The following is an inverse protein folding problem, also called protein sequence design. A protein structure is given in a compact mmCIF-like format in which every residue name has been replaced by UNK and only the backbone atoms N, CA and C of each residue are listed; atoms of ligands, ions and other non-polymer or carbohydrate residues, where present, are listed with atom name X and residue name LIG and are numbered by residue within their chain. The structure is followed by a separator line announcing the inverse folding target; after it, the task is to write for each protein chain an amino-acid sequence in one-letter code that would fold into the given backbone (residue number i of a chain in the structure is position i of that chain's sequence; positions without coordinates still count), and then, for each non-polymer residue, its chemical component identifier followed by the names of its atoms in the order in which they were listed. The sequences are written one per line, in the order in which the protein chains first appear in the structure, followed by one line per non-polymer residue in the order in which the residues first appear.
data_IF_675513851691
#
_entry.id   IF_675513851691
#
_cell.length_a   1.000
_cell.length_b   1.000
_cell.length_c   1.000
_cell.angle_alpha   90.00
_cell.angle_beta   90.00
_cell.angle_gamma   90.00
#
_symmetry.space_group_name_H-M   'P 1'
#
loop_
_entity.id
_entity.type
_entity.pdbx_description
1 polymer ?
#
# COMPACT_ATOMS: atom_id res chain seq x y z
N UNK A 1 -82.47 9.24 42.06
CA UNK A 1 -82.44 8.97 41.06
C UNK A 1 -81.48 10.32 40.04
N UNK A 2 -81.89 11.48 40.28
CA UNK A 2 -81.12 12.69 39.89
C UNK A 2 -79.89 12.45 39.81
N UNK A 3 -78.93 12.40 41.20
CA UNK A 3 -77.22 11.64 41.38
C UNK A 3 -76.71 11.16 40.37
N UNK A 4 -77.91 10.08 40.20
CA UNK A 4 -76.92 9.27 39.07
C UNK A 4 -77.22 9.51 37.51
N UNK A 5 -78.07 10.31 37.26
CA UNK A 5 -78.43 10.63 36.06
C UNK A 5 -76.76 11.52 35.34
N UNK A 6 -77.04 12.68 36.43
CA UNK A 6 -75.80 13.45 36.47
C UNK A 6 -74.24 12.78 36.28
N UNK A 7 -74.28 11.82 36.86
CA UNK A 7 -73.05 10.87 37.36
C UNK A 7 -72.88 10.04 35.64
N UNK A 8 -73.58 9.76 35.24
CA UNK A 8 -74.02 8.92 33.95
C UNK A 8 -73.26 9.88 32.52
N UNK A 9 -73.68 11.92 32.69
CA UNK A 9 -73.43 12.41 31.89
C UNK A 9 -72.48 13.23 31.93
N UNK A 10 -71.69 13.31 33.03
CA UNK A 10 -70.23 13.34 33.44
C UNK A 10 -69.19 12.13 32.58
N UNK A 11 -69.54 11.00 32.97
CA UNK A 11 -68.86 9.87 32.55
C UNK A 11 -68.97 9.64 30.35
N UNK A 12 -70.11 10.27 30.56
CA UNK A 12 -70.52 10.17 28.89
C UNK A 12 -69.65 11.42 28.33
N UNK A 13 -69.69 12.45 28.43
CA UNK A 13 -68.84 13.77 28.29
C UNK A 13 -67.32 13.12 28.14
N UNK A 14 -66.85 12.91 29.76
CA UNK A 14 -65.75 12.38 29.72
C UNK A 14 -65.18 11.32 28.39
N UNK A 15 -65.68 10.44 28.74
CA UNK A 15 -65.86 9.39 27.29
C UNK A 15 -65.35 9.91 26.06
N UNK A 16 -66.47 10.60 25.30
CA UNK A 16 -66.70 11.84 24.34
C UNK A 16 -64.91 12.82 24.10
N UNK A 17 -64.41 13.30 25.28
CA UNK A 17 -63.61 13.88 24.97
C UNK A 17 -62.33 13.36 24.96
N UNK A 18 -62.21 12.20 25.67
CA UNK A 18 -60.90 11.03 25.47
C UNK A 18 -60.96 10.70 24.00
N UNK A 19 -62.35 10.36 22.70
CA UNK A 19 -62.40 10.08 22.07
C UNK A 19 -61.91 10.79 21.09
N UNK A 20 -62.26 12.20 21.55
CA UNK A 20 -62.35 13.34 20.77
C UNK A 20 -60.54 14.18 20.35
N UNK A 21 -59.94 13.71 21.80
CA UNK A 21 -58.22 13.91 22.10
C UNK A 21 -57.58 12.77 21.31
N UNK A 22 -58.44 11.41 21.33
CA UNK A 22 -57.65 10.64 21.08
C UNK A 22 -57.61 10.31 19.19
N UNK A 23 -58.63 10.88 18.59
CA UNK A 23 -58.99 11.44 17.16
C UNK A 23 -58.23 12.18 16.70
N UNK A 24 -58.45 13.53 17.22
CA UNK A 24 -57.46 14.51 17.17
C UNK A 24 -55.89 14.35 16.87
N UNK A 25 -55.04 13.53 18.06
CA UNK A 25 -53.97 13.26 18.02
C UNK A 25 -54.33 12.01 16.74
N UNK A 26 -54.61 11.40 16.64
CA UNK A 26 -53.96 10.29 15.24
C UNK A 26 -53.92 11.10 14.21
N UNK A 27 -54.90 12.02 13.90
CA UNK A 27 -55.21 13.34 12.69
C UNK A 27 -53.76 13.94 12.89
N UNK A 28 -52.94 14.32 13.85
CA UNK A 28 -51.96 15.03 13.99
C UNK A 28 -50.46 14.30 13.42
N UNK A 29 -50.86 12.95 13.79
CA UNK A 29 -49.87 12.10 13.32
C UNK A 29 -49.45 11.88 12.31
N UNK A 30 -51.11 11.73 11.84
CA UNK A 30 -50.86 11.30 10.23
C UNK A 30 -50.70 12.26 9.49
N UNK A 31 -50.98 13.36 9.64
CA UNK A 31 -50.34 14.72 8.90
C UNK A 31 -49.07 14.73 9.07
N UNK A 32 -48.43 14.79 10.12
CA UNK A 32 -47.04 15.00 10.59
C UNK A 32 -46.29 14.16 9.52
N UNK A 33 -46.84 12.82 9.40
CA UNK A 33 -45.72 11.53 8.76
C UNK A 33 -46.34 11.93 6.80
N UNK A 34 -47.23 12.54 6.36
CA UNK A 34 -47.45 12.70 5.78
C UNK A 34 -46.50 14.18 4.92
N UNK A 35 -46.35 15.52 5.94
CA UNK A 35 -44.87 16.12 5.58
C UNK A 35 -43.85 15.47 5.51
N UNK A 36 -43.25 14.68 6.67
CA UNK A 36 -42.16 13.63 6.94
C UNK A 36 -42.34 13.08 5.53
N UNK A 37 -42.71 12.39 4.84
CA UNK A 37 -43.15 11.78 3.64
C UNK A 37 -42.23 12.93 2.71
N UNK A 38 -43.26 13.74 2.12
CA UNK A 38 -43.18 15.05 1.22
C UNK A 38 -41.81 15.59 1.59
N UNK A 39 -40.91 15.50 2.92
CA UNK A 39 -39.69 16.51 2.54
C UNK A 39 -38.54 14.94 2.26
N UNK A 40 -39.02 13.51 2.60
CA UNK A 40 -38.25 12.70 2.24
C UNK A 40 -38.16 12.70 0.49
N UNK A 41 -39.60 12.61 0.07
CA UNK A 41 -39.34 12.51 -1.28
C UNK A 41 -38.59 14.02 -2.14
N UNK A 42 -38.66 15.42 -1.14
CA UNK A 42 -38.58 16.34 -2.18
C UNK A 42 -36.73 16.30 -1.84
N UNK A 43 -35.86 15.64 -0.98
CA UNK A 43 -34.86 15.16 -0.61
C UNK A 43 -34.01 13.88 -1.76
N UNK A 44 -35.23 13.26 -2.08
CA UNK A 44 -34.95 12.08 -2.62
C UNK A 44 -34.67 12.62 -4.19
N UNK A 45 -35.79 13.34 -4.97
CA UNK A 45 -35.45 14.65 -6.04
C UNK A 45 -34.51 15.12 -6.09
N UNK A 46 -33.97 15.94 -5.75
CA UNK A 46 -32.67 16.76 -5.32
C UNK A 46 -31.24 15.70 -5.22
N UNK A 47 -31.29 14.88 -4.54
CA UNK A 47 -30.12 14.09 -4.95
C UNK A 47 -30.22 13.07 -5.57
N UNK A 48 -31.69 12.93 -6.47
CA UNK A 48 -31.20 11.63 -7.91
C UNK A 48 -30.96 13.07 -8.85
N UNK A 49 -31.46 14.14 -8.84
CA UNK A 49 -31.02 15.23 -9.70
C UNK A 49 -29.34 15.37 -9.71
N UNK A 50 -28.85 15.99 -8.58
CA UNK A 50 -27.63 15.68 -8.48
C UNK A 50 -26.57 14.59 -8.60
N UNK A 51 -26.89 13.01 -8.92
CA UNK A 51 -26.66 12.31 -9.40
C UNK A 51 -26.56 12.34 -10.91
N UNK A 52 -27.55 12.33 -11.36
CA UNK A 52 -27.54 12.55 -12.73
C UNK A 52 -26.73 13.55 -13.71
N UNK A 53 -26.63 14.99 -12.67
CA UNK A 53 -26.00 15.89 -13.28
C UNK A 53 -24.39 15.67 -13.16
N UNK A 54 -23.82 14.54 -11.80
CA UNK A 54 -22.75 13.77 -11.76
C UNK A 54 -22.36 13.24 -12.81
N UNK A 55 -23.08 11.79 -13.07
CA UNK A 55 -23.54 11.47 -14.14
C UNK A 55 -23.04 12.00 -15.12
N UNK A 56 -23.76 12.91 -15.64
CA UNK A 56 -23.00 13.55 -17.23
C UNK A 56 -22.00 14.47 -16.83
N UNK A 57 -21.43 15.45 -16.50
CA UNK A 57 -20.40 15.36 -16.05
C UNK A 57 -18.99 14.62 -16.35
N UNK A 58 -19.63 13.50 -15.74
CA UNK A 58 -17.99 12.81 -16.03
C UNK A 58 -18.48 11.35 -17.37
N UNK A 59 -19.83 11.53 -17.91
CA UNK A 59 -19.40 11.32 -19.15
C UNK A 59 -18.53 12.32 -20.12
N UNK A 60 -19.24 13.91 -19.76
CA UNK A 60 -17.95 14.72 -20.92
C UNK A 60 -16.41 14.79 -19.99
N UNK A 61 -16.60 14.23 -19.42
CA UNK A 61 -14.94 14.35 -18.94
C UNK A 61 -13.85 13.23 -19.48
N UNK A 62 -14.62 12.11 -19.88
CA UNK A 62 -14.67 10.72 -20.37
C UNK A 62 -14.24 11.12 -21.88
N UNK A 63 -15.46 11.75 -22.66
CA UNK A 63 -15.30 11.90 -24.00
C UNK A 63 -14.28 13.11 -24.11
N UNK A 64 -14.04 13.79 -23.39
CA UNK A 64 -12.77 14.77 -23.25
C UNK A 64 -11.53 14.47 -23.57
N UNK A 65 -11.21 13.37 -22.40
CA UNK A 65 -10.47 12.68 -22.05
C UNK A 65 -9.74 11.97 -23.08
N UNK A 66 -10.85 10.97 -24.21
CA UNK A 66 -11.06 10.21 -24.75
C UNK A 66 -10.26 11.21 -26.14
N UNK A 67 -10.72 12.04 -26.34
CA UNK A 67 -10.63 12.69 -27.88
C UNK A 67 -9.10 13.80 -27.18
N UNK A 68 -8.82 13.77 -26.61
CA UNK A 68 -7.74 14.44 -25.93
C UNK A 68 -6.85 13.58 -26.03
N UNK A 69 -6.64 12.56 -25.76
CA UNK A 69 -5.55 11.01 -26.08
C UNK A 69 -5.45 10.49 -27.36
N UNK A 70 -6.71 10.59 -28.00
CA UNK A 70 -7.14 10.41 -29.56
C UNK A 70 -6.15 11.12 -30.25
N UNK A 71 -6.36 12.36 -29.96
CA UNK A 71 -5.69 13.83 -30.16
C UNK A 71 -4.16 13.95 -30.31
N UNK A 72 -3.65 13.79 -28.85
CA UNK A 72 -2.31 13.06 -28.50
C UNK A 72 -1.68 12.14 -28.93
N UNK A 73 -2.24 10.80 -29.25
CA UNK A 73 -1.69 9.59 -29.99
C UNK A 73 -1.49 9.76 -31.21
N UNK A 74 -2.58 10.42 -31.75
CA UNK A 74 -2.49 10.71 -33.49
C UNK A 74 -2.07 11.98 -34.30
N UNK A 75 -1.60 13.07 -32.88
CA UNK A 75 -0.72 14.25 -33.68
C UNK A 75 0.91 13.94 -33.21
N UNK A 76 1.22 15.05 -33.31
CA UNK A 76 2.88 15.51 -33.56
C UNK A 76 3.56 14.55 -32.26
N UNK A 77 3.02 15.00 -30.82
CA UNK A 77 3.86 14.28 -29.74
C UNK A 77 3.31 12.68 -29.76
N UNK A 78 2.42 12.45 -30.09
CA UNK A 78 1.88 10.93 -30.62
C UNK A 78 3.12 10.11 -31.79
N UNK A 79 3.41 10.79 -32.92
CA UNK A 79 3.98 10.40 -33.39
C UNK A 79 5.36 10.62 -32.98
N UNK A 80 5.97 11.74 -32.46
CA UNK A 80 7.27 11.32 -31.73
C UNK A 80 7.76 9.68 -31.03
N UNK A 81 6.28 9.92 -29.88
CA UNK A 81 6.33 8.69 -29.01
C UNK A 81 6.61 7.53 -29.79
N UNK A 82 5.90 7.58 -30.60
CA UNK A 82 6.16 6.29 -31.83
C UNK A 82 7.37 6.32 -32.15
N UNK A 83 8.10 7.27 -32.82
CA UNK A 83 9.35 7.04 -33.18
C UNK A 83 10.16 6.63 -32.35
N UNK A 84 10.11 7.06 -31.22
CA UNK A 84 11.12 6.35 -29.51
C UNK A 84 10.69 5.36 -29.65
N UNK A 85 9.13 4.99 -29.85
CA UNK A 85 8.66 3.72 -29.08
C UNK A 85 9.55 2.66 -30.01
N UNK A 86 9.44 2.77 -31.45
CA UNK A 86 10.03 2.00 -32.54
C UNK A 86 11.55 2.50 -32.99
N UNK A 87 12.30 3.21 -32.31
CA UNK A 87 13.91 3.48 -32.13
C UNK A 87 13.90 2.46 -30.70
N UNK A 88 14.34 1.24 -31.64
CA UNK A 88 15.36 0.14 -31.14
C UNK A 88 16.53 1.00 -31.41
N UNK A 89 16.50 1.19 -29.88
CA UNK A 89 17.83 1.95 -28.77
C UNK A 89 19.08 0.76 -29.67
N UNK A 90 20.15 0.87 -30.00
CA UNK A 90 21.30 -0.22 -30.67
C UNK A 90 21.37 -0.41 -28.89
N UNK A 91 21.50 -1.95 -28.94
CA UNK A 91 21.32 -2.34 -26.91
C UNK A 91 22.49 -2.31 -27.00
N UNK A 92 21.39 -1.33 -26.01
CA UNK A 92 22.53 -0.32 -24.72
C UNK A 92 22.21 -1.61 -23.22
N UNK A 93 22.89 -2.58 -23.75
CA UNK A 93 23.25 -3.80 -22.79
C UNK A 93 23.06 -2.72 -21.19
N UNK A 94 22.08 -2.27 -20.91
CA UNK A 94 21.55 -2.11 -19.45
C UNK A 94 22.43 -3.06 -18.58
N UNK A 95 23.75 -2.05 -18.19
CA UNK A 95 24.67 -2.25 -17.53
C UNK A 95 24.41 -3.36 -16.20
N UNK A 96 24.59 -4.80 -16.02
CA UNK A 96 24.16 -5.53 -15.02
C UNK A 96 23.76 -4.74 -13.42
N UNK A 97 24.37 -3.64 -13.24
CA UNK A 97 24.35 -3.12 -12.38
C UNK A 97 23.07 -2.12 -11.76
N UNK A 98 22.89 -1.91 -12.96
CA UNK A 98 21.31 -1.11 -13.14
C UNK A 98 19.95 -1.75 -12.76
N UNK A 99 20.37 -3.19 -12.45
CA UNK A 99 19.59 -4.36 -12.53
C UNK A 99 19.75 -4.74 -10.83
N UNK A 100 19.79 -3.53 -9.95
CA UNK A 100 19.96 -3.92 -8.69
C UNK A 100 18.66 -3.57 -7.29
N UNK A 101 18.51 -5.12 -7.94
CA UNK A 101 16.83 -5.29 -6.93
C UNK A 101 17.35 -4.82 -5.38
N UNK A 102 16.75 -4.65 -4.99
CA UNK A 102 17.11 -4.56 -3.40
C UNK A 102 16.84 -5.46 -2.48
N UNK A 103 16.87 -6.83 -2.21
CA UNK A 103 16.36 -8.30 -1.81
C UNK A 103 17.00 -9.06 -1.18
N UNK A 104 16.39 -9.78 -0.54
CA UNK A 104 17.30 -11.11 0.50
C UNK A 104 16.74 -12.49 -0.12
N UNK A 105 17.61 -13.27 0.34
CA UNK A 105 16.87 -14.78 0.01
C UNK A 105 16.73 -15.26 1.12
N UNK A 106 15.40 -16.45 0.85
CA UNK A 106 14.24 -16.73 1.10
C UNK A 106 14.29 -17.18 2.20
N UNK A 107 15.51 -17.71 2.81
CA UNK A 107 15.68 -18.29 4.39
C UNK A 107 16.66 -17.35 5.04
N UNK A 108 16.43 -16.00 4.70
CA UNK A 108 16.91 -14.74 6.02
C UNK A 108 16.10 -15.08 6.79
N UNK A 109 16.30 -14.85 8.48
CA UNK A 109 15.72 -15.25 9.14
C UNK A 109 15.61 -13.60 9.94
N UNK A 110 14.02 -13.31 10.63
CA UNK A 110 14.05 -12.12 11.17
C UNK A 110 13.34 -12.79 12.57
N UNK A 111 13.23 -11.44 13.33
CA UNK A 111 12.85 -12.07 14.81
C UNK A 111 11.75 -11.18 14.86
N UNK A 112 10.72 -11.59 14.72
CA UNK A 112 9.38 -11.47 14.62
C UNK A 112 8.33 -11.23 16.11
N UNK A 113 8.20 -10.22 16.39
CA UNK A 113 6.82 -10.37 17.62
C UNK A 113 5.88 -11.54 17.82
N UNK A 114 5.92 -12.08 18.75
CA UNK A 114 4.92 -13.60 18.39
C UNK A 114 3.08 -12.65 19.42
N UNK A 115 2.05 -13.30 18.30
CA UNK A 115 1.03 -12.89 18.66
C UNK A 115 0.95 -13.71 19.80
N UNK A 116 0.98 -14.74 20.17
CA UNK A 116 0.79 -15.51 21.47
C UNK A 116 1.45 -15.67 22.64
N UNK A 117 2.55 -14.68 22.72
CA UNK A 117 3.39 -14.60 23.57
C UNK A 117 3.24 -13.28 24.18
N UNK A 118 2.95 -12.97 25.00
CA UNK A 118 3.28 -11.33 25.37
C UNK A 118 5.12 -11.38 25.93
N UNK A 119 5.49 -10.40 24.99
CA UNK A 119 6.78 -10.22 24.72
C UNK A 119 7.49 -11.07 24.56
N UNK A 120 6.92 -12.32 23.80
CA UNK A 120 7.96 -13.03 23.11
C UNK A 120 8.06 -12.75 21.42
N UNK A 121 9.15 -13.66 20.92
CA UNK A 121 9.07 -13.34 19.43
C UNK A 121 9.40 -14.86 18.94
N UNK A 122 9.60 -15.09 17.41
CA UNK A 122 8.96 -16.19 16.97
C UNK A 122 10.57 -15.85 15.79
N UNK A 123 11.48 -16.62 15.42
CA UNK A 123 12.13 -16.75 14.11
C UNK A 123 11.04 -16.99 12.90
N UNK A 124 10.84 -16.14 11.81
CA UNK A 124 10.59 -16.31 10.62
C UNK A 124 11.45 -16.16 9.18
N UNK A 125 11.88 -17.04 8.85
CA UNK A 125 11.98 -16.78 7.24
C UNK A 125 11.73 -15.79 6.64
N UNK A 126 12.45 -14.80 5.83
CA UNK A 126 11.97 -13.65 5.03
C UNK A 126 10.80 -14.21 3.71
N UNK A 127 11.28 -15.71 3.38
CA UNK A 127 9.65 -15.57 2.28
C UNK A 127 8.58 -16.59 3.44
N UNK A 128 8.16 -16.16 4.64
CA UNK A 128 7.71 -16.49 5.67
C UNK A 128 6.79 -15.00 6.65
N UNK A 129 7.29 -14.17 5.90
CA UNK A 129 6.57 -12.78 6.68
C UNK A 129 5.66 -12.46 6.23
N UNK A 130 4.64 -12.21 6.91
CA UNK A 130 3.33 -11.49 6.63
C UNK A 130 3.06 -10.31 7.27
N UNK A 131 2.24 -9.87 5.68
CA UNK A 131 1.32 -8.70 6.36
C UNK A 131 1.07 -8.35 7.93
N UNK A 132 1.43 -7.16 8.40
CA UNK A 132 1.29 -7.05 9.83
C UNK A 132 1.93 -7.58 10.92
N UNK A 133 3.23 -8.07 10.17
CA UNK A 133 4.35 -8.54 10.84
C UNK A 133 4.70 -7.09 11.95
N UNK A 134 5.25 -7.66 12.91
CA UNK A 134 6.04 -6.27 14.26
C UNK A 134 7.43 -7.10 14.23
N UNK A 135 8.57 -6.04 14.26
CA UNK A 135 9.59 -6.85 14.43
C UNK A 135 9.79 -5.95 16.19
N UNK A 136 11.17 -6.65 16.96
CA UNK A 136 11.00 -5.96 18.10
C UNK A 136 11.43 -4.78 18.56
N UNK A 137 11.70 -4.12 17.40
CA UNK A 137 11.86 -2.54 17.37
C UNK A 137 10.88 -1.84 17.21
N UNK A 138 9.55 -2.52 16.89
CA UNK A 138 7.93 -1.45 16.70
C UNK A 138 7.87 -1.75 15.30
N UNK A 139 8.90 -1.78 13.97
CA UNK A 139 8.52 -1.68 12.52
C UNK A 139 7.47 -3.29 12.61
N UNK A 140 6.54 -2.32 11.66
CA UNK A 140 5.43 -2.90 10.93
C UNK A 140 5.82 -3.11 9.24
N UNK A 141 5.45 -4.42 8.81
CA UNK A 141 5.72 -4.80 7.41
C UNK A 141 4.37 -4.29 7.02
N UNK A 142 4.43 -3.65 5.79
CA UNK A 142 3.37 -3.28 5.12
C UNK A 142 3.30 -3.93 3.66
N UNK A 143 4.22 -4.12 2.81
CA UNK A 143 3.71 -5.21 2.01
C UNK A 143 5.21 -6.10 2.02
N UNK A 144 5.04 -7.06 1.46
CA UNK A 144 5.90 -8.41 1.17
C UNK A 144 6.41 -8.59 -0.34
N UNK A 145 7.32 -8.22 -0.88
CA UNK A 145 7.42 -8.48 -2.33
C UNK A 145 8.31 -9.77 -2.66
N UNK A 146 7.97 -10.73 -3.54
CA UNK A 146 8.48 -12.00 -4.20
C UNK A 146 8.78 -11.71 -5.51
N UNK A 147 10.62 -11.62 -6.17
CA UNK A 147 10.87 -10.93 -6.76
C UNK A 147 11.70 -11.90 -7.48
N UNK A 148 11.32 -12.32 -9.14
CA UNK A 148 12.11 -13.68 -9.63
C UNK A 148 13.37 -13.15 -10.30
N UNK A 149 14.61 -13.67 -9.99
CA UNK A 149 15.96 -13.41 -10.08
C UNK A 149 16.57 -14.27 -11.67
N UNK A 150 15.38 -14.32 -12.70
CA UNK A 150 16.08 -14.82 -13.25
C UNK A 150 15.17 -14.40 -14.58
N UNK A 151 16.42 -14.28 -15.60
CA UNK A 151 15.70 -13.73 -17.14
C UNK A 151 15.31 -14.47 -17.82
N UNK A 152 14.55 -14.25 -19.17
CA UNK A 152 13.91 -15.06 -19.76
C UNK A 152 15.12 -16.35 -20.73
N UNK A 153 16.42 -16.17 -20.28
CA UNK A 153 17.92 -17.15 -20.52
C UNK A 153 17.99 -17.72 -19.53
N UNK A 154 17.32 -17.58 -18.55
CA UNK A 154 17.58 -18.42 -17.10
C UNK A 154 19.06 -18.41 -16.41
N UNK A 155 19.55 -16.95 -16.77
CA UNK A 155 20.41 -16.37 -15.68
C UNK A 155 20.24 -15.72 -14.67
N UNK A 156 20.73 -15.29 -13.07
CA UNK A 156 20.32 -15.00 -12.20
C UNK A 156 21.20 -13.05 -12.40
N UNK A 157 20.03 -12.18 -12.85
CA UNK A 157 20.10 -11.02 -12.69
C UNK A 157 21.02 -10.58 -11.09
N UNK A 158 20.83 -10.61 -10.29
CA UNK A 158 21.03 -9.99 -9.37
C UNK A 158 22.55 -10.68 -8.83
N UNK A 159 23.43 -9.82 -8.45
CA UNK A 159 24.84 -10.90 -7.80
C UNK A 159 24.38 -11.11 -5.99
N UNK A 160 24.93 -11.81 -5.14
CA UNK A 160 24.26 -12.12 -3.94
C UNK A 160 25.44 -11.83 -3.40
N UNK A 161 25.53 -10.89 -2.52
CA UNK A 161 26.43 -10.72 -1.08
C UNK A 161 26.36 -11.55 0.25
N UNK A 162 27.56 -12.23 0.96
CA UNK A 162 26.94 -12.61 1.77
C UNK A 162 27.58 -11.61 3.16
N UNK A 163 27.18 -11.69 4.15
CA UNK A 163 27.35 -10.80 5.83
C UNK A 163 27.56 -12.35 6.58
N UNK A 164 28.52 -12.53 6.74
CA UNK A 164 29.30 -14.11 7.53
C UNK A 164 28.31 -13.51 9.23
N UNK A 165 27.75 -14.56 10.36
CA UNK A 165 27.45 -14.43 11.55
C UNK A 165 26.76 -12.73 11.93
N UNK A 166 26.30 -11.88 10.71
CA UNK A 166 25.56 -10.49 10.89
C UNK A 166 24.19 -10.58 10.91
N UNK A 167 23.63 -12.14 10.93
CA UNK A 167 22.22 -12.19 11.01
C UNK A 167 22.04 -12.33 12.47
N UNK A 168 20.49 -12.84 12.43
CA UNK A 168 19.87 -13.51 13.61
C UNK A 168 20.57 -15.13 13.98
N UNK A 169 20.88 -15.14 15.02
CA UNK A 169 21.20 -16.50 15.61
C UNK A 169 22.66 -16.02 15.57
N UNK A 170 23.38 -15.21 14.90
CA UNK A 170 25.12 -15.33 14.38
C UNK A 170 24.63 -16.18 13.45
N UNK A 171 23.63 -16.07 11.83
CA UNK A 171 23.45 -16.75 10.99
C UNK A 171 23.95 -15.75 9.76
N UNK A 172 24.44 -16.23 8.70
CA UNK A 172 25.09 -15.48 7.47
C UNK A 172 23.99 -14.72 6.63
N UNK A 173 23.73 -13.62 6.53
CA UNK A 173 22.41 -12.75 6.04
C UNK A 173 23.43 -12.98 4.08
N UNK A 174 22.12 -13.65 3.50
CA UNK A 174 22.72 -13.03 1.90
C UNK A 174 21.84 -12.06 1.18
N UNK A 175 22.21 -11.24 0.73
CA UNK A 175 21.59 -10.05 0.11
C UNK A 175 22.10 -9.70 -0.85
N UNK A 176 21.28 -9.32 -1.62
CA UNK A 176 21.67 -8.46 -3.01
C UNK A 176 22.94 -7.63 -2.86
N UNK A 177 23.92 -7.53 -3.74
CA UNK A 177 25.12 -6.58 -3.95
C UNK A 177 25.24 -5.02 -3.50
N UNK A 178 23.78 -4.46 -3.80
CA UNK A 178 23.37 -3.04 -3.76
C UNK A 178 22.26 -2.77 -2.74
N UNK A 179 21.90 -3.73 -2.12
CA UNK A 179 21.06 -3.28 -1.64
C UNK A 179 21.52 -2.60 -0.14
N UNK A 180 21.17 -1.20 0.39
CA UNK A 180 21.32 -0.20 0.69
C UNK A 180 21.25 -0.86 2.53
N UNK A 181 22.81 -0.76 3.54
CA UNK A 181 22.62 -0.82 4.44
C UNK A 181 23.17 0.24 5.92
N UNK A 182 22.80 0.77 6.91
CA UNK A 182 23.32 1.43 8.08
C UNK A 182 24.42 1.38 8.16
N UNK A 183 25.03 2.31 8.11
CA UNK A 183 26.91 2.38 8.79
C UNK A 183 27.06 3.12 9.81
N UNK A 184 26.58 4.08 9.96
CA UNK A 184 26.39 5.26 10.95
C UNK A 184 25.20 6.21 11.16
N UNK A 185 25.01 6.22 11.82
CA UNK A 185 23.70 7.98 12.28
C UNK A 185 23.31 8.24 10.62
N UNK A 186 22.11 7.26 10.44
CA UNK A 186 21.09 7.42 9.23
C UNK A 186 22.10 7.35 7.89
N UNK A 187 23.32 7.13 7.78
CA UNK A 187 23.87 7.16 6.38
C UNK A 187 24.18 5.59 6.27
N UNK A 188 23.31 5.87 5.13
CA UNK A 188 23.08 3.60 4.08
C UNK A 188 24.38 3.87 3.04
N UNK A 189 24.83 2.96 3.00
CA UNK A 189 25.92 2.22 1.61
C UNK A 189 25.31 1.33 1.49
N UNK A 190 25.43 0.99 0.17
CA UNK A 190 25.65 -0.58 -0.72
C UNK A 190 26.82 -1.49 -0.07
N UNK A 191 25.20 -2.52 0.18
CA UNK A 191 26.01 -4.00 0.76
C UNK A 191 27.40 -4.00 0.17
N UNK A 192 27.72 -4.00 -0.78
CA UNK A 192 29.39 -4.24 -1.52
C UNK A 192 30.65 -3.64 -1.01
N UNK A 193 30.02 -2.24 -0.38
CA UNK A 193 30.91 -1.29 0.16
C UNK A 193 31.24 -2.00 1.25
N UNK A 194 30.60 -2.62 2.68
CA UNK A 194 30.79 -3.20 3.68
C UNK A 194 32.13 -3.88 3.50
N UNK A 195 33.07 -4.02 4.86
CA UNK A 195 34.10 -4.68 4.05
C UNK A 195 33.94 -6.31 4.94
N UNK A 196 33.24 -6.21 5.20
CA UNK A 196 32.68 -7.85 5.52
C UNK A 196 31.78 -8.76 4.57
N UNK A 197 31.53 -8.03 4.12
CA UNK A 197 30.99 -8.40 2.64
C UNK A 197 31.64 -9.33 1.74
N UNK A 198 31.16 -10.13 1.93
CA UNK A 198 31.56 -11.24 0.37
C UNK A 198 31.27 -11.91 -0.69
N UNK A 199 31.08 -11.67 -1.94
CA UNK A 199 30.78 -12.55 -2.61
C UNK A 199 30.01 -13.69 -2.63
N UNK A 200 28.64 -14.28 -3.10
CA UNK A 200 28.31 -15.50 -2.62
C UNK A 200 28.45 -16.54 -3.99
N UNK A 201 28.74 -17.31 -3.88
CA UNK A 201 28.43 -18.72 -4.89
C UNK A 201 27.00 -18.97 -4.33
N UNK A 202 26.50 -18.71 -3.80
CA UNK A 202 24.47 -19.30 -3.89
C UNK A 202 24.06 -18.44 -4.67
N UNK A 203 23.11 -18.90 -5.43
CA UNK A 203 22.44 -18.46 -6.26
C UNK A 203 20.74 -18.77 -6.00
N UNK A 204 20.07 -17.55 -5.88
CA UNK A 204 18.65 -17.93 -5.73
C UNK A 204 17.70 -17.13 -6.83
N UNK A 205 16.56 -18.18 -7.15
CA UNK A 205 15.78 -17.94 -8.46
C UNK A 205 14.73 -16.50 -8.21
N UNK A 206 14.46 -16.91 -7.02
CA UNK A 206 13.54 -15.87 -6.16
C UNK A 206 13.95 -15.41 -5.05
N UNK A 207 13.98 -14.11 -4.76
CA UNK A 207 14.06 -13.47 -4.04
C UNK A 207 13.39 -12.39 -3.07
N UNK A 208 13.45 -11.85 -1.92
CA UNK A 208 11.93 -11.16 -1.26
C UNK A 208 12.59 -10.38 -0.54
N UNK A 209 11.99 -9.01 -0.69
CA UNK A 209 12.13 -7.60 0.19
C UNK A 209 10.85 -7.15 0.76
N UNK A 210 10.81 -5.96 1.71
CA UNK A 210 9.58 -5.98 2.34
C UNK A 210 9.62 -4.71 1.93
N UNK A 211 8.30 -3.65 2.40
CA UNK A 211 7.95 -2.57 2.61
C UNK A 211 7.82 -2.17 4.24
N UNK A 212 8.12 -1.24 5.21
CA UNK A 212 7.77 -1.18 6.37
C UNK A 212 7.10 0.04 6.55
N UNK A 213 7.05 0.27 7.98
CA UNK A 213 6.42 1.78 8.06
C UNK A 213 7.50 2.70 8.45
N UNK A 214 8.73 2.49 8.99
CA UNK A 214 9.57 3.20 9.02
C UNK A 214 10.94 3.03 7.92
N UNK A 215 10.72 2.18 6.76
CA UNK A 215 11.53 2.32 5.65
C UNK A 215 12.78 1.37 6.03
N UNK A 216 12.73 0.66 6.78
CA UNK A 216 13.69 0.18 7.52
C UNK A 216 13.64 -1.70 7.74
N UNK A 217 14.25 -2.48 7.34
CA UNK A 217 14.51 -4.22 7.93
C UNK A 217 15.70 -4.41 8.60
N UNK A 218 15.28 -4.76 10.04
CA UNK A 218 16.38 -4.68 11.47
C UNK A 218 16.95 -6.50 11.18
N UNK A 219 18.22 -7.04 11.10
CA UNK A 219 18.68 -8.19 10.81
C UNK A 219 19.40 -8.48 11.87
N UNK A 220 19.46 -9.34 12.50
CA UNK A 220 20.41 -8.88 13.64
C UNK A 220 20.74 -8.11 14.40
N UNK A 221 21.62 -7.30 14.43
CA UNK A 221 22.51 -5.93 14.57
C UNK A 221 22.97 -5.53 13.73
N UNK A 222 22.05 -5.73 12.18
CA UNK A 222 22.18 -4.48 10.94
C UNK A 222 20.95 -4.35 10.37
N UNK A 223 20.97 -3.18 9.94
CA UNK A 223 19.72 -2.14 10.12
C UNK A 223 20.11 -1.49 7.95
N UNK A 224 18.76 -2.60 7.51
CA UNK A 224 18.69 -1.95 6.29
C UNK A 224 17.63 -1.14 5.65
N UNK A 225 17.81 -0.46 4.32
CA UNK A 225 16.44 -0.12 4.02
C UNK A 225 15.47 -0.59 3.43
N UNK A 226 14.44 -0.30 3.11
CA UNK A 226 13.19 -1.17 2.65
C UNK A 226 13.42 -0.52 0.59
N UNK A 227 12.05 -1.51 0.55
CA UNK A 227 11.86 -1.03 -1.27
C UNK A 227 12.32 0.19 -1.44
N UNK A 228 11.37 0.99 -0.97
CA UNK A 228 11.02 2.11 -1.07
C UNK A 228 12.54 3.25 -1.20
N UNK A 229 13.39 3.03 -0.40
CA UNK A 229 14.32 3.81 -0.17
C UNK A 229 15.01 3.82 -1.57
N UNK A 230 15.11 2.98 -2.11
CA UNK A 230 16.38 2.82 -3.64
C UNK A 230 15.43 3.78 -4.53
N UNK A 231 14.68 4.38 -4.22
CA UNK A 231 14.13 5.27 -5.55
C UNK A 231 14.33 6.64 -5.01
N UNK A 232 14.56 7.14 -3.73
CA UNK A 232 14.58 8.55 -2.86
C UNK A 232 16.10 8.79 -2.84
N UNK A 233 17.31 8.00 -3.24
CA UNK A 233 18.51 8.37 -3.01
C UNK A 233 19.52 9.11 -4.70
N UNK A 234 18.84 9.83 -5.19
CA UNK A 234 19.89 9.93 -6.84
C UNK A 234 21.45 10.06 -6.50
N UNK A 235 21.73 10.73 -5.19
CA UNK A 235 23.23 10.94 -4.74
C UNK A 235 23.72 9.83 -3.94
N UNK A 236 23.08 8.80 -3.83
CA UNK A 236 24.09 7.23 -3.49
C UNK A 236 24.04 6.82 -4.70
N UNK A 237 23.00 6.54 -5.81
CA UNK A 237 23.38 6.21 -6.99
C UNK A 237 24.57 6.28 -7.81
N UNK A 238 25.03 8.22 -7.43
CA UNK A 238 25.81 8.77 -8.21
C UNK A 238 27.16 8.18 -7.84
N UNK A 239 27.43 8.50 -6.39
CA UNK A 239 28.64 7.11 -5.49
C UNK A 239 28.51 6.51 -5.93
N UNK A 240 27.68 4.94 -6.33
CA UNK A 240 28.00 3.60 -6.42
C UNK A 240 28.27 3.67 -7.82
N UNK A 241 27.83 4.56 -9.34
CA UNK A 241 28.40 4.41 -10.24
C UNK A 241 29.76 4.78 -10.49
N UNK A 242 30.16 6.11 -9.23
CA UNK A 242 31.58 6.11 -9.89
C UNK A 242 32.73 5.20 -9.16
N UNK A 243 32.22 4.73 -8.47
CA UNK A 243 33.21 3.34 -7.64
C UNK A 243 33.12 1.83 -8.08
N UNK A 244 31.84 1.55 -9.14
CA UNK A 244 31.94 0.56 -10.04
C UNK A 244 32.68 0.61 -11.59
N UNK A 245 32.98 1.97 -11.72
CA UNK A 245 33.92 2.14 -12.37
C UNK A 245 35.35 2.09 -12.61
N UNK A 246 35.41 2.71 -11.19
CA UNK A 246 36.97 3.08 -10.51
C UNK A 246 36.91 0.87 -10.45
N UNK A 247 36.44 -0.26 -10.32
CA UNK A 247 36.91 -0.83 -10.03
C UNK A 247 36.87 -2.31 -11.04
N UNK A 248 35.98 -1.36 -12.21
CA UNK A 248 36.46 -2.33 -13.73
C UNK A 248 37.54 -2.28 -14.39
N UNK A 249 38.73 -1.22 -13.45
CA UNK A 249 39.68 -0.54 -14.58
C UNK A 249 40.81 -1.33 -14.19
N UNK A 250 41.02 -2.39 -13.42
CA UNK A 250 41.68 -3.41 -12.57
C UNK A 250 41.43 -4.98 -13.54
#
# INVERSE_FOLDING_TARGET
FAGSLNGLRTYTSQIRNSLYELTMTIFQIIASMIIETQKIMLKFKDTTAKLIGMVGTMLFMMDGAHKSMNSAWNGPPGQIVRRVANFKPPSLKVPSWLKNVFCFAPETLLKVKSKNILGGYVMKPMKNVDLGDEFMDGTIVYSVMKIKNIDEQGYHISKMCILPKCGENSEDIYVTSGHLMRKREDIFHPVYCDKRAKLSSKKYDVLYCLITNNHTIPIGNELFGDWEDGEELPEVIKHVQKRVEYDMDI
#
